data_IF_821411591059
#
_entry.id   IF_821411591059
#
_cell.length_a   1.000
_cell.length_b   1.000
_cell.length_c   1.000
_cell.angle_alpha   90.00
_cell.angle_beta   90.00
_cell.angle_gamma   90.00
#
_symmetry.space_group_name_H-M   'P 1'
#
loop_
_entity.id
_entity.type
_entity.pdbx_description
1 polymer ?
#
# COMPACT_ATOMS: atom_id res chain seq x y z
N UNK A 1 -2.88 9.05 -21.94
CA UNK A 1 -2.26 7.90 -21.80
C UNK A 1 -1.21 8.42 -22.06
N UNK A 2 -0.08 7.86 -20.89
CA UNK A 2 1.02 8.36 -20.94
C UNK A 2 1.90 6.94 -20.71
N UNK A 3 2.52 6.19 -21.89
CA UNK A 3 3.62 5.38 -21.88
C UNK A 3 4.05 5.19 -20.25
N UNK A 4 3.71 3.78 -19.63
CA UNK A 4 4.71 2.60 -18.61
C UNK A 4 4.27 1.61 -19.40
N UNK A 5 5.62 1.29 -20.59
CA UNK A 5 6.38 0.21 -21.24
C UNK A 5 7.86 0.46 -21.14
N UNK A 6 8.19 0.22 -19.85
CA UNK A 6 9.96 0.02 -19.38
C UNK A 6 9.60 -1.18 -18.60
N UNK A 7 9.61 -2.25 -19.32
CA UNK A 7 10.45 -3.40 -19.22
C UNK A 7 10.20 -4.86 -19.79
N UNK A 8 11.10 -4.72 -20.64
CA UNK A 8 10.76 -6.17 -21.56
C UNK A 8 10.23 -7.42 -20.70
N UNK A 9 10.68 -7.62 -19.35
CA UNK A 9 10.56 -8.59 -18.27
C UNK A 9 9.29 -8.58 -17.54
N UNK A 10 9.00 -7.23 -17.54
CA UNK A 10 7.63 -7.34 -16.15
C UNK A 10 6.36 -7.77 -16.94
N UNK A 11 6.08 -8.14 -18.60
CA UNK A 11 5.10 -8.02 -19.30
C UNK A 11 4.71 -9.80 -18.73
N UNK A 12 5.62 -10.67 -18.95
CA UNK A 12 5.64 -11.91 -18.15
C UNK A 12 4.55 -12.01 -16.70
N UNK A 13 5.08 -11.48 -15.93
CA UNK A 13 4.51 -11.12 -14.26
C UNK A 13 3.06 -10.87 -14.50
N UNK A 14 2.71 -9.64 -15.46
CA UNK A 14 1.62 -9.62 -15.87
C UNK A 14 0.21 -9.84 -16.92
N UNK A 15 0.87 -11.04 -17.22
CA UNK A 15 0.00 -12.05 -18.38
C UNK A 15 -0.82 -12.94 -17.45
N UNK A 16 -0.20 -12.96 -16.24
CA UNK A 16 -1.58 -14.10 -15.17
C UNK A 16 -1.77 -13.51 -15.26
N UNK A 17 -3.81 -13.63 -14.59
CA UNK A 17 -5.05 -13.35 -14.27
C UNK A 17 -4.53 -12.61 -12.56
N UNK A 18 -3.89 -13.67 -11.62
CA UNK A 18 -3.34 -13.34 -10.71
C UNK A 18 -2.23 -12.37 -10.40
N UNK A 19 -1.33 -11.64 -11.62
CA UNK A 19 -0.03 -10.92 -11.49
C UNK A 19 -0.89 -9.65 -11.29
N UNK A 20 -1.84 -9.57 -12.67
CA UNK A 20 -2.74 -8.18 -12.36
C UNK A 20 -3.80 -7.98 -11.39
N UNK A 21 -4.26 -9.09 -10.71
CA UNK A 21 -5.29 -8.95 -9.69
C UNK A 21 -4.07 -8.16 -8.41
N UNK A 22 -3.27 -8.91 -8.26
CA UNK A 22 -2.49 -8.24 -7.21
C UNK A 22 -2.20 -7.04 -7.28
N UNK A 23 -1.48 -6.48 -8.48
CA UNK A 23 -0.95 -5.33 -8.57
C UNK A 23 -2.40 -4.33 -8.71
N UNK A 24 -3.39 -4.82 -8.76
CA UNK A 24 -4.71 -3.64 -8.65
C UNK A 24 -5.25 -3.40 -7.30
N UNK A 25 -4.46 -4.59 -6.38
CA UNK A 25 -4.86 -4.42 -4.97
C UNK A 25 -3.57 -3.22 -4.12
N UNK A 26 -2.43 -3.64 -4.96
CA UNK A 26 -1.18 -2.66 -4.21
C UNK A 26 -1.71 -2.04 -4.58
N UNK A 27 -2.38 -1.20 -6.03
CA UNK A 27 -2.65 0.17 -6.70
C UNK A 27 -3.56 1.02 -5.54
N UNK A 28 -4.76 -0.31 -5.30
CA UNK A 28 -5.80 0.69 -4.73
C UNK A 28 -5.38 0.58 -3.36
N UNK A 29 -4.74 -0.08 -2.73
CA UNK A 29 -4.19 0.31 -1.23
C UNK A 29 -3.14 1.55 -1.04
N UNK A 30 -2.45 1.90 -2.12
CA UNK A 30 -1.87 2.91 -2.63
C UNK A 30 -2.49 4.30 -2.72
N UNK A 31 -3.71 4.40 -3.35
CA UNK A 31 -4.50 5.33 -3.71
C UNK A 31 -5.36 5.75 -2.16
N UNK A 32 -5.68 5.07 -1.58
CA UNK A 32 -6.24 5.11 -0.35
C UNK A 32 -5.19 5.33 0.60
N UNK A 33 -4.27 4.99 0.72
CA UNK A 33 -3.11 5.29 1.74
C UNK A 33 -2.79 7.35 1.09
N UNK A 34 -2.84 7.23 0.12
CA UNK A 34 -2.65 8.81 -1.15
C UNK A 34 -3.75 9.83 -0.28
N UNK A 35 -4.74 9.51 -0.78
CA UNK A 35 -6.30 10.36 -0.13
C UNK A 35 -6.38 10.39 1.51
N UNK A 36 -5.46 9.17 2.43
CA UNK A 36 -5.54 9.62 3.74
C UNK A 36 -4.38 10.43 4.31
N UNK A 37 -3.63 11.17 3.35
CA UNK A 37 -2.65 11.97 3.48
C UNK A 37 -1.12 11.23 4.32
N UNK A 38 -1.07 9.90 3.89
CA UNK A 38 -0.11 8.87 4.80
C UNK A 38 0.86 8.50 3.27
N UNK A 39 1.88 8.14 3.80
CA UNK A 39 3.56 8.30 2.93
C UNK A 39 2.53 6.34 1.92
N UNK A 40 2.56 6.17 0.98
CA UNK A 40 2.20 5.30 0.40
C UNK A 40 3.04 3.94 0.83
N UNK A 41 4.31 4.16 0.37
CA UNK A 41 5.50 3.24 0.30
C UNK A 41 5.29 2.85 2.01
N UNK A 42 5.82 3.83 3.08
CA UNK A 42 5.59 3.43 4.54
C UNK A 42 4.25 2.72 5.22
N UNK A 43 3.72 2.82 4.52
CA UNK A 43 2.31 2.35 4.86
C UNK A 43 2.04 1.11 4.20
N UNK A 44 2.33 0.90 2.71
CA UNK A 44 2.39 -0.54 2.41
C UNK A 44 3.26 -1.57 2.96
N UNK A 45 4.62 -0.98 3.23
CA UNK A 45 5.77 -1.58 4.46
C UNK A 45 4.94 -2.16 5.59
N UNK A 46 4.29 -1.33 6.44
CA UNK A 46 3.98 -1.70 8.12
C UNK A 46 3.00 -2.60 7.66
N UNK A 47 1.45 -2.87 6.12
CA UNK A 47 0.61 -3.35 6.34
C UNK A 47 1.13 -4.63 5.76
N UNK A 48 2.27 -4.90 4.79
CA UNK A 48 2.82 -5.99 4.78
C UNK A 48 3.53 -6.87 5.80
N UNK A 49 4.31 -5.64 6.83
CA UNK A 49 5.15 -6.43 7.87
C UNK A 49 4.09 -7.20 9.04
N UNK A 50 2.86 -5.94 9.03
CA UNK A 50 1.82 -6.33 10.22
C UNK A 50 1.07 -7.90 9.90
N UNK A 51 0.76 -7.92 8.71
CA UNK A 51 0.12 -9.20 7.61
C UNK A 51 0.69 -10.13 8.28
N UNK A 52 2.06 -10.15 7.78
CA UNK A 52 3.05 -11.24 8.03
C UNK A 52 3.50 -11.69 8.84
N UNK A 53 3.38 -10.67 10.50
CA UNK A 53 2.87 -11.06 12.00
C UNK A 53 2.17 -12.17 12.43
N UNK A 54 0.83 -12.01 11.83
CA UNK A 54 -0.47 -12.27 12.48
C UNK A 54 -0.72 -13.00 11.19
N UNK A 55 0.39 -13.85 10.28
CA UNK A 55 -0.49 -14.64 9.40
C UNK A 55 -0.79 -16.37 9.94
N UNK A 56 -0.65 -16.58 11.14
CA UNK A 56 -1.27 -17.27 11.50
C UNK A 56 -2.53 -17.38 12.73
N UNK A 57 -2.89 -16.06 12.94
CA UNK A 57 -3.72 -15.73 13.90
C UNK A 57 -4.89 -16.23 13.08
N UNK A 58 -5.96 -16.30 14.11
CA UNK A 58 -7.65 -16.52 13.98
C UNK A 58 -8.42 -15.53 14.27
N UNK A 59 -7.79 -14.49 14.85
CA UNK A 59 -8.26 -13.22 15.02
C UNK A 59 -7.72 -12.17 14.62
N UNK A 60 -9.09 -11.20 13.83
CA UNK A 60 -8.34 -10.17 12.38
C UNK A 60 -8.76 -8.65 13.04
N UNK A 61 -8.90 -8.65 14.42
CA UNK A 61 -9.33 -7.27 14.98
C UNK A 61 -7.96 -6.13 15.19
N UNK A 62 -6.59 -6.92 14.53
CA UNK A 62 -5.33 -6.11 14.29
C UNK A 62 -5.55 -5.31 13.09
N UNK A 63 -6.48 -5.50 12.02
CA UNK A 63 -7.14 -5.28 10.85
C UNK A 63 -7.94 -4.04 10.92
N UNK A 64 -8.52 -3.46 11.93
CA UNK A 64 -9.00 -2.25 12.11
C UNK A 64 -7.96 -1.15 12.71
N UNK A 65 -6.85 -1.36 12.89
CA UNK A 65 -5.85 -0.77 13.74
C UNK A 65 -5.14 -0.26 12.18
N UNK A 66 -5.31 -1.31 11.27
CA UNK A 66 -4.24 -0.66 10.13
C UNK A 66 -4.71 -0.26 9.08
N UNK A 67 -6.11 -0.03 9.37
CA UNK A 67 -7.23 1.27 8.56
C UNK A 67 -6.09 2.86 8.22
N UNK A 68 -6.14 3.00 7.06
CA UNK A 68 -5.79 4.37 6.60
C UNK A 68 -6.52 5.74 7.49
N UNK A 69 -6.89 5.27 7.96
CA UNK A 69 -7.78 6.35 9.04
C UNK A 69 -7.34 5.78 10.30
N UNK A 70 -6.61 5.17 11.01
CA UNK A 70 -6.20 4.77 12.41
C UNK A 70 -5.23 5.26 12.74
N UNK A 71 -5.89 5.80 14.38
CA UNK A 71 -5.01 6.35 15.44
C UNK A 71 -3.73 5.56 15.46
N UNK A 72 -3.91 4.41 15.63
CA UNK A 72 -2.59 3.41 15.54
C UNK A 72 -1.66 3.51 14.68
N UNK A 73 -1.36 4.11 13.81
CA UNK A 73 -0.94 4.22 12.56
C UNK A 73 0.73 4.48 13.10
N UNK A 74 1.74 4.53 13.16
CA UNK A 74 3.04 4.45 13.27
C UNK A 74 3.11 5.85 12.48
N UNK A 75 4.16 7.11 12.63
CA UNK A 75 4.54 8.21 12.63
C UNK A 75 5.03 7.85 10.94
N UNK A 76 6.13 7.36 10.98
CA UNK A 76 6.62 6.90 9.57
C UNK A 76 5.59 6.94 8.52
N UNK A 77 4.41 5.92 8.84
CA UNK A 77 3.53 6.34 7.73
C UNK A 77 2.43 7.50 7.33
N UNK A 78 2.82 8.11 8.74
CA UNK A 78 2.40 9.48 8.04
C UNK A 78 2.80 10.54 7.17
N UNK A 79 2.72 11.43 6.43
CA UNK A 79 3.49 12.28 5.36
C UNK A 79 3.91 13.33 5.98
N UNK A 80 4.89 13.34 5.96
CA UNK A 80 5.54 14.82 6.09
C UNK A 80 5.12 15.65 4.99
N UNK A 81 4.06 16.67 5.08
CA UNK A 81 3.93 17.40 4.48
C UNK A 81 5.05 18.50 4.06
N UNK A 82 5.45 18.48 3.03
CA UNK A 82 6.49 20.03 2.67
C UNK A 82 5.35 20.85 2.63
N UNK A 83 5.42 21.79 3.29
CA UNK A 83 5.22 23.30 3.03
C UNK A 83 5.66 23.78 1.82
N UNK A 84 5.05 23.62 1.07
CA UNK A 84 5.52 24.42 -0.21
C UNK A 84 4.83 25.70 -0.48
N UNK A 85 5.41 26.62 -0.06
CA UNK A 85 4.77 28.17 0.35
C UNK A 85 4.74 28.36 -1.23
N UNK A 86 3.69 28.49 -2.00
CA UNK A 86 3.98 29.28 -3.32
C UNK A 86 3.50 30.86 -2.80
#
# INVERSE_FOLDING_TARGET
MRSFCLHKHAWKLIDSIDGAKSSAIVYSITETAKANHLNPFRYLEHVLTVMKDHQEDTDYRFMEDLLPWSEQLPEICRSKTKTTNV
#
